data_IF_393021047876
#
_entry.id   IF_393021047876
#
_cell.length_a   1.000
_cell.length_b   1.000
_cell.length_c   1.000
_cell.angle_alpha   90.00
_cell.angle_beta   90.00
_cell.angle_gamma   90.00
#
_symmetry.space_group_name_H-M   'P 1'
#
loop_
_entity.id
_entity.type
_entity.pdbx_description
1 polymer ?
#
# COMPACT_ATOMS: atom_id res chain seq x y z
N UNK A 1 -34.03 23.14 22.52
CA UNK A 1 -33.04 23.46 21.79
C UNK A 1 -32.29 22.37 21.43
N UNK A 2 -31.88 21.87 20.04
CA UNK A 2 -31.70 20.90 19.05
C UNK A 2 -30.34 20.34 19.61
N UNK A 3 -30.41 19.06 19.85
CA UNK A 3 -28.54 18.89 20.47
C UNK A 3 -27.64 19.55 19.15
N UNK A 4 -26.64 20.37 19.60
CA UNK A 4 -25.64 20.72 18.97
C UNK A 4 -24.68 19.37 18.35
N UNK A 5 -24.77 19.02 17.26
CA UNK A 5 -24.10 18.14 16.14
C UNK A 5 -22.46 18.62 16.60
N UNK A 6 -22.20 18.30 17.25
CA UNK A 6 -20.21 18.38 17.34
C UNK A 6 -19.86 17.92 15.95
N UNK A 7 -18.92 18.78 15.34
CA UNK A 7 -18.59 18.57 14.11
C UNK A 7 -17.66 16.99 14.41
N UNK A 8 -17.81 16.05 13.42
CA UNK A 8 -17.15 14.55 13.60
C UNK A 8 -16.10 15.35 13.20
N UNK A 9 -15.19 14.89 14.14
CA UNK A 9 -13.78 15.07 14.38
C UNK A 9 -12.90 13.88 13.11
N UNK A 10 -12.91 15.20 12.07
CA UNK A 10 -12.03 14.65 11.22
C UNK A 10 -10.59 14.33 11.51
N UNK A 11 -10.50 13.10 11.10
CA UNK A 11 -8.96 12.63 11.43
C UNK A 11 -8.16 12.78 11.14
N UNK A 12 -7.55 13.68 10.73
CA UNK A 12 -5.89 13.92 9.70
C UNK A 12 -5.28 13.66 10.84
N UNK A 13 -4.54 12.43 9.60
CA UNK A 13 -2.99 12.01 10.17
C UNK A 13 -1.94 12.67 9.72
N UNK A 14 -0.73 12.46 10.01
CA UNK A 14 0.75 13.56 9.84
C UNK A 14 0.95 12.70 8.40
N UNK A 15 0.72 11.75 8.74
CA UNK A 15 1.04 10.65 7.63
C UNK A 15 0.26 9.76 7.31
N UNK A 16 0.07 9.18 5.88
CA UNK A 16 -1.56 8.28 5.68
C UNK A 16 -0.43 7.34 4.65
N UNK A 17 -0.34 6.07 4.83
CA UNK A 17 0.11 4.50 4.22
C UNK A 17 -1.06 4.10 3.42
N UNK A 18 -1.20 4.32 2.34
CA UNK A 18 -2.30 3.34 1.76
C UNK A 18 -1.72 1.92 0.82
N UNK A 19 -2.31 0.54 1.61
CA UNK A 19 -0.90 -0.53 1.33
C UNK A 19 -1.95 -0.80 0.36
N UNK A 20 -1.57 -1.15 -1.13
CA UNK A 20 -2.27 -2.24 -2.06
C UNK A 20 -3.18 -1.86 -3.00
N UNK A 21 -2.08 -0.78 -3.41
CA UNK A 21 -2.72 0.17 -4.07
C UNK A 21 -2.46 -0.40 -5.92
N UNK A 22 -3.68 -1.45 -5.99
CA UNK A 22 -3.08 -1.97 -7.59
C UNK A 22 -4.24 -2.95 -7.93
N UNK A 23 -4.62 -2.83 -9.14
CA UNK A 23 -5.73 -3.90 -9.52
C UNK A 23 -6.60 -4.21 -9.09
N UNK A 24 -8.04 -4.94 -8.56
CA UNK A 24 -8.16 -6.19 -7.67
C UNK A 24 -8.00 -5.83 -6.43
N UNK A 25 -7.46 -4.93 -5.53
CA UNK A 25 -7.41 -4.58 -4.34
C UNK A 25 -8.22 -3.45 -3.74
N UNK A 26 -7.90 -2.81 -5.17
CA UNK A 26 -8.24 -0.75 -5.54
C UNK A 26 -8.48 -0.37 -6.72
N UNK A 27 -9.97 -0.85 -7.32
CA UNK A 27 -10.43 -1.23 -6.57
C UNK A 27 -10.67 -2.76 -6.56
N UNK A 28 -11.36 -3.15 -5.39
CA UNK A 28 -11.67 -4.45 -5.18
C UNK A 28 -12.20 -5.53 -6.42
N UNK A 29 -11.95 -6.65 -6.23
CA UNK A 29 -12.43 -7.29 -7.80
C UNK A 29 -14.22 -7.75 -7.17
N UNK A 30 -14.18 -7.77 -6.01
CA UNK A 30 -15.52 -8.65 -5.25
C UNK A 30 -16.26 -7.12 -5.14
N UNK A 31 -15.84 -6.16 -5.38
CA UNK A 31 -16.61 -4.72 -5.32
C UNK A 31 -16.68 -3.96 -6.92
N UNK A 32 -16.32 -4.50 -7.96
CA UNK A 32 -16.17 -3.46 -8.94
C UNK A 32 -17.58 -4.80 -9.83
N UNK A 33 -18.60 -4.99 -9.68
CA UNK A 33 -19.34 -5.43 -10.30
C UNK A 33 -20.25 -4.60 -11.08
N UNK A 34 -20.54 -3.16 -10.47
CA UNK A 34 -21.22 -2.40 -11.05
C UNK A 34 -20.52 -0.99 -11.12
N UNK A 35 -20.57 -0.07 -11.96
CA UNK A 35 -19.96 1.16 -12.21
C UNK A 35 -20.26 2.63 -10.96
N UNK A 36 -21.64 1.89 -9.95
CA UNK A 36 -21.33 2.38 -8.75
C UNK A 36 -20.82 1.80 -7.96
N UNK A 37 -20.36 0.93 -7.47
CA UNK A 37 -19.53 0.40 -6.33
C UNK A 37 -17.85 0.74 -6.94
N UNK A 38 -17.56 0.48 -8.52
CA UNK A 38 -16.26 1.59 -8.86
C UNK A 38 -15.94 2.70 -8.48
N UNK A 39 -17.39 3.64 -8.61
CA UNK A 39 -17.10 4.83 -7.98
C UNK A 39 -16.90 5.20 -7.31
N UNK A 40 -17.76 4.35 -5.78
CA UNK A 40 -17.78 4.20 -4.55
C UNK A 40 -16.22 3.93 -4.07
N UNK A 41 -15.63 3.03 -4.65
CA UNK A 41 -14.02 2.70 -4.11
C UNK A 41 -13.17 3.61 -4.74
N UNK A 42 -13.74 4.14 -5.54
CA UNK A 42 -12.88 5.67 -6.07
C UNK A 42 -12.76 6.67 -4.91
N UNK A 43 -14.36 7.14 -4.32
CA UNK A 43 -14.27 7.47 -3.31
C UNK A 43 -13.41 7.24 -2.11
N UNK A 44 -13.40 6.06 -1.36
CA UNK A 44 -12.97 5.35 -0.17
C UNK A 44 -11.12 5.93 -0.54
N UNK A 45 -10.78 5.80 -1.66
CA UNK A 45 -9.23 5.78 -2.01
C UNK A 45 -9.19 7.10 -1.97
N UNK A 46 -10.15 8.20 -2.22
CA UNK A 46 -9.66 9.85 -2.43
C UNK A 46 -10.20 10.26 -0.82
N UNK A 47 -10.80 9.71 -0.32
CA UNK A 47 -11.10 9.80 1.18
C UNK A 47 -9.99 9.65 2.01
N UNK A 48 -9.14 8.72 1.59
CA UNK A 48 -8.00 8.21 2.92
C UNK A 48 -6.87 8.77 1.99
N UNK A 49 -6.25 9.27 1.03
CA UNK A 49 -5.35 10.07 0.91
C UNK A 49 -6.03 11.67 1.08
N UNK A 50 -6.92 11.86 1.08
CA UNK A 50 -7.44 13.45 2.21
C UNK A 50 -7.09 13.43 3.21
N UNK A 51 -6.65 12.24 4.06
CA UNK A 51 -6.59 11.87 5.43
C UNK A 51 -5.26 12.96 6.17
N UNK A 52 -4.34 12.34 5.07
CA UNK A 52 -3.00 13.07 4.81
C UNK A 52 -2.70 14.36 5.27
N UNK A 53 -1.71 15.13 6.02
CA UNK A 53 -1.72 16.30 6.27
C UNK A 53 -0.28 16.72 5.72
N UNK A 54 0.51 15.90 5.90
CA UNK A 54 2.34 16.49 6.11
C UNK A 54 2.56 15.34 4.69
N UNK A 55 2.18 13.79 5.04
CA UNK A 55 2.72 13.03 3.88
C UNK A 55 1.92 11.71 3.57
N UNK A 56 1.88 11.52 2.22
CA UNK A 56 0.95 10.50 1.93
C UNK A 56 2.04 9.47 0.81
N UNK A 57 1.64 7.97 1.85
CA UNK A 57 2.58 6.79 1.02
C UNK A 57 1.52 6.26 0.28
N UNK A 58 1.73 5.69 -0.75
CA UNK A 58 0.81 4.78 -1.89
C UNK A 58 1.73 3.47 -2.27
N UNK A 59 1.77 2.70 -1.33
CA UNK A 59 2.49 1.08 -1.49
C UNK A 59 1.70 0.26 -2.81
N UNK A 60 2.51 0.04 -3.82
CA UNK A 60 1.98 -0.61 -5.17
C UNK A 60 3.19 -1.84 -4.74
N UNK A 61 2.54 -3.47 -4.51
CA UNK A 61 3.27 -4.07 -4.25
C UNK A 61 3.20 -4.69 -5.72
N UNK A 62 4.59 -5.45 -6.03
CA UNK A 62 4.85 -5.68 -7.63
C UNK A 62 4.43 -6.90 -7.64
N UNK A 63 4.44 -7.40 -6.76
CA UNK A 63 4.28 -9.29 -6.53
C UNK A 63 3.11 -9.93 -5.04
N UNK A 64 2.06 -10.42 -5.63
CA UNK A 64 1.24 -11.25 -4.77
C UNK A 64 1.69 -12.44 -4.75
N UNK A 65 1.29 -13.05 -3.46
CA UNK A 65 1.52 -14.51 -3.02
C UNK A 65 -0.03 -15.22 -3.60
N UNK A 66 0.00 -16.24 -4.41
CA UNK A 66 -1.53 -16.66 -4.40
C UNK A 66 -2.06 -17.75 -2.98
N UNK A 67 -2.92 -17.51 -2.43
CA UNK A 67 -3.26 -18.45 -1.00
C UNK A 67 -3.91 -19.76 -1.80
N UNK A 68 -3.63 -21.17 -1.29
CA UNK A 68 -3.93 -21.90 -0.98
C UNK A 68 -2.72 -22.95 -2.34
N UNK A 69 -1.24 -22.35 -1.89
CA UNK A 69 -0.40 -23.21 -2.64
C UNK A 69 0.52 -23.83 -1.93
N UNK A 70 1.26 -24.71 -1.69
CA UNK A 70 1.91 -25.90 -1.01
C UNK A 70 2.66 -24.58 -0.06
N UNK A 71 3.56 -24.82 1.46
CA UNK A 71 4.68 -24.15 1.98
C UNK A 71 6.21 -23.81 1.23
N UNK A 72 6.41 -24.91 0.18
CA UNK A 72 7.02 -24.45 -0.60
C UNK A 72 7.07 -23.67 -2.13
N UNK A 73 5.66 -23.43 -2.21
CA UNK A 73 5.46 -22.70 -3.53
C UNK A 73 5.95 -21.50 -3.79
N UNK A 74 6.16 -21.17 -5.15
CA UNK A 74 6.95 -19.70 -5.06
C UNK A 74 5.89 -19.25 -6.50
N UNK A 75 4.47 -19.06 -6.19
CA UNK A 75 3.53 -19.00 -7.25
C UNK A 75 3.48 -17.41 -6.86
N UNK A 76 3.65 -16.11 -7.93
CA UNK A 76 3.07 -14.93 -7.86
C UNK A 76 2.62 -14.65 -8.59
N UNK A 77 1.46 -13.70 -8.39
CA UNK A 77 0.54 -12.86 -9.53
C UNK A 77 1.54 -11.45 -9.53
N UNK A 78 2.22 -11.34 -10.76
CA UNK A 78 2.33 -9.63 -11.11
C UNK A 78 0.88 -8.44 -10.68
N UNK A 79 1.13 -7.31 -9.98
CA UNK A 79 -0.31 -6.94 -10.29
C UNK A 79 0.40 -5.42 -10.99
N UNK A 80 -0.69 -4.58 -11.94
CA UNK A 80 -1.12 -3.82 -11.80
C UNK A 80 -1.38 -2.54 -11.15
N UNK A 81 -0.55 -0.95 -11.46
CA UNK A 81 -1.11 -0.21 -10.44
C UNK A 81 -2.80 0.08 -10.91
N UNK A 82 -3.41 0.65 -9.60
CA UNK A 82 -4.47 1.17 -9.42
C UNK A 82 -5.14 1.81 -10.90
N UNK A 83 -5.63 1.37 -11.57
CA UNK A 83 -6.21 2.34 -12.78
C UNK A 83 -6.94 3.57 -11.98
N UNK A 84 -7.24 4.11 -10.88
CA UNK A 84 -7.54 5.29 -10.25
C UNK A 84 -6.31 6.28 -10.75
N UNK A 85 -5.31 5.32 -10.14
CA UNK A 85 -4.19 6.80 -10.44
C UNK A 85 -3.52 5.90 -11.97
N UNK A 86 -3.62 6.69 -12.74
CA UNK A 86 -3.37 6.51 -14.13
C UNK A 86 -2.09 6.78 -14.47
N UNK A 87 -1.20 6.42 -15.61
CA UNK A 87 0.04 7.02 -15.42
C UNK A 87 0.60 7.98 -15.41
N UNK A 88 -0.21 9.38 -16.00
CA UNK A 88 -0.45 10.61 -16.26
C UNK A 88 -0.40 11.22 -15.19
N UNK A 89 -0.93 11.04 -14.35
CA UNK A 89 -1.00 11.36 -12.53
C UNK A 89 0.74 10.90 -12.06
N UNK A 90 0.90 10.09 -12.44
CA UNK A 90 2.46 9.40 -11.76
C UNK A 90 3.49 11.01 -11.83
N UNK A 91 3.46 11.51 -12.70
CA UNK A 91 3.83 13.10 -12.66
C UNK A 91 3.96 14.12 -10.90
N UNK A 92 2.74 13.89 -10.60
CA UNK A 92 2.41 14.56 -9.48
C UNK A 92 3.64 13.87 -7.70
N UNK A 93 3.87 12.93 -8.28
CA UNK A 93 4.23 11.89 -6.64
C UNK A 93 5.83 11.37 -7.38
N UNK A 94 6.20 11.20 -6.15
CA UNK A 94 7.70 10.55 -6.16
C UNK A 94 7.44 9.22 -6.57
N UNK A 95 8.29 8.47 -7.24
CA UNK A 95 8.00 7.03 -7.58
C UNK A 95 9.83 6.16 -7.17
N UNK A 96 9.60 5.84 -5.61
CA UNK A 96 10.72 5.48 -5.15
C UNK A 96 10.28 3.81 -5.16
N UNK A 97 11.58 2.68 -5.89
CA UNK A 97 11.16 1.26 -5.75
C UNK A 97 11.95 1.02 -4.47
N UNK A 98 11.33 -0.17 -3.77
CA UNK A 98 12.01 -0.59 -2.49
C UNK A 98 12.68 -2.11 -3.15
N UNK A 99 13.63 -3.00 -2.05
CA UNK A 99 14.39 -1.93 -2.05
C UNK A 99 15.12 -1.00 -2.89
N UNK A 100 15.35 -0.06 -2.17
CA UNK A 100 16.32 0.89 -3.16
C UNK A 100 17.60 0.40 -3.74
N UNK A 101 17.38 0.25 -5.05
CA UNK A 101 18.54 -0.08 -6.29
C UNK A 101 19.83 0.69 -5.63
N UNK A 102 20.67 0.75 -4.37
CA UNK A 102 21.81 1.59 -4.06
C UNK A 102 22.44 1.19 -5.45
N UNK A 103 22.68 2.41 -6.31
CA UNK A 103 23.35 2.07 -7.51
C UNK A 103 24.48 1.84 -6.96
N UNK A 104 24.99 0.35 -8.00
CA UNK A 104 26.39 -0.23 -7.85
C UNK A 104 27.51 0.57 -8.85
N UNK A 105 27.45 1.75 -7.75
CA UNK A 105 28.89 2.04 -8.17
C UNK A 105 29.82 1.56 -7.72
N UNK A 106 30.49 0.50 -8.81
CA UNK A 106 31.80 -0.72 -9.35
C UNK A 106 32.25 -0.89 -7.08
N UNK A 107 32.50 -1.75 -7.12
CA UNK A 107 32.85 -2.31 -5.59
C UNK A 107 31.71 -3.48 -5.25
N UNK A 108 32.20 -4.79 -5.22
CA UNK A 108 32.10 -6.11 -4.38
C UNK A 108 32.01 -4.90 -3.20
N UNK A 109 31.35 -4.99 -2.30
CA UNK A 109 30.91 -4.66 -0.80
C UNK A 109 29.78 -5.64 -0.72
N UNK A 110 29.87 -7.15 0.18
CA UNK A 110 29.07 -7.87 1.31
C UNK A 110 27.97 -7.09 1.65
N UNK A 111 26.37 -7.16 1.34
CA UNK A 111 25.51 -7.19 1.17
C UNK A 111 25.52 -8.24 2.67
N UNK A 112 25.77 -7.78 3.41
CA UNK A 112 25.08 -8.31 4.83
C UNK A 112 24.03 -8.26 4.40
N UNK A 113 23.01 -9.40 4.45
CA UNK A 113 21.46 -9.86 4.38
C UNK A 113 21.05 -9.38 5.72
N UNK A 114 20.89 -8.16 6.07
CA UNK A 114 20.44 -7.93 7.60
C UNK A 114 19.01 -8.84 7.41
N UNK A 115 18.86 -10.33 8.20
CA UNK A 115 18.26 -11.41 8.18
C UNK A 115 18.23 -11.11 9.97
N UNK A 116 16.52 -9.97 9.17
CA UNK A 116 15.52 -9.98 11.08
C UNK A 116 14.90 -11.00 11.57
N UNK A 117 15.40 -12.00 12.25
CA UNK A 117 14.47 -13.07 12.77
C UNK A 117 13.68 -12.39 13.44
N UNK A 118 12.69 -12.39 12.91
CA UNK A 118 10.97 -12.12 13.16
C UNK A 118 10.56 -12.71 14.41
N UNK A 119 10.71 -13.76 14.26
CA UNK A 119 10.50 -14.80 15.22
C UNK A 119 11.37 -15.03 16.72
N UNK A 120 12.26 -14.45 16.96
CA UNK A 120 13.07 -14.17 18.00
C UNK A 120 12.67 -12.97 18.53
N UNK A 121 12.15 -11.63 17.27
CA UNK A 121 12.54 -10.82 18.01
C UNK A 121 11.03 -10.50 18.73
N UNK A 122 9.57 -11.18 18.48
CA UNK A 122 8.26 -11.46 18.42
C UNK A 122 8.60 -12.38 20.37
N UNK A 123 9.51 -13.50 20.24
CA UNK A 123 9.10 -13.95 21.25
C UNK A 123 9.48 -13.06 22.58
N UNK A 124 11.06 -12.17 22.29
CA UNK A 124 11.69 -11.25 23.11
C UNK A 124 10.41 -10.41 23.76
N UNK A 125 9.20 -9.58 22.67
CA UNK A 125 7.91 -9.30 23.18
C UNK A 125 7.32 -9.74 24.35
N UNK A 126 7.22 -10.63 24.66
CA UNK A 126 5.84 -11.93 24.65
C UNK A 126 6.87 -12.37 26.18
N UNK A 127 7.42 -11.90 26.64
CA UNK A 127 8.37 -11.90 28.25
C UNK A 127 7.89 -11.24 29.22
#
# INVERSE_FOLDING_TARGET
MPPSRRPSLIHVRKSVFVLNVVDGCIPSDLGAGTTAEIEEERRLLYVAMTRAKDSLHLVVPHRFFTHGQNAQGDRHVYASRTRFIPAALTQHFECVTWPLATAVVGGRKDVREVRVDVGAKMRSMWR
#
